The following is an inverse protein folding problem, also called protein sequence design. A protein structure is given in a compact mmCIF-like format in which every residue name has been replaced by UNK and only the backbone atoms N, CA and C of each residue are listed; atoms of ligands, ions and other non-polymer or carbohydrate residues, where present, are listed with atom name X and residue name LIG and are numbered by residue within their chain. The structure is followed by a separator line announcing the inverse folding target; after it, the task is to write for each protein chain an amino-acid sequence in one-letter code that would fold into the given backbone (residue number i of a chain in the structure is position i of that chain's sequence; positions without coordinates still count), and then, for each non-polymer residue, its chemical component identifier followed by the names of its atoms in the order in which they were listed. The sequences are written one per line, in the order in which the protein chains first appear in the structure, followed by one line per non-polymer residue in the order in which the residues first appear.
data_IF_193091972791
#
_entry.id   IF_193091972791
#
_cell.length_a   1.000
_cell.length_b   1.000
_cell.length_c   1.000
_cell.angle_alpha   90.00
_cell.angle_beta   90.00
_cell.angle_gamma   90.00
#
_symmetry.space_group_name_H-M   'P 1'
#
loop_
_entity.id
_entity.type
_entity.pdbx_description
1 polymer ?
#
# COMPACT_ATOMS: atom_id res chain seq x y z
N UNK A 1 -23.25 -13.80 5.96
CA UNK A 1 -22.63 -14.90 6.87
C UNK A 1 -22.99 -14.13 8.80
N UNK A 2 -22.26 -12.96 8.80
CA UNK A 2 -22.73 -12.05 9.98
C UNK A 2 -23.83 -11.44 9.78
N UNK A 3 -24.14 -10.59 8.55
CA UNK A 3 -25.37 -10.33 8.44
C UNK A 3 -26.94 -11.16 8.45
N UNK A 4 -26.73 -12.59 8.27
CA UNK A 4 -27.53 -13.71 8.59
C UNK A 4 -27.63 -13.79 9.68
N UNK A 5 -26.91 -14.41 10.55
CA UNK A 5 -26.60 -14.07 11.85
C UNK A 5 -27.29 -12.93 13.06
N UNK A 6 -27.28 -11.97 11.84
CA UNK A 6 -27.62 -10.36 12.81
C UNK A 6 -29.34 -10.57 12.46
N UNK A 7 -29.85 -10.88 11.83
CA UNK A 7 -31.15 -11.00 10.98
C UNK A 7 -31.63 -11.99 11.80
N UNK A 8 -30.90 -12.85 12.43
CA UNK A 8 -31.79 -14.00 13.23
C UNK A 8 -32.00 -13.50 14.89
N UNK A 9 -30.72 -13.46 15.34
CA UNK A 9 -30.77 -12.48 16.52
C UNK A 9 -32.38 -11.59 16.16
N UNK A 10 -32.26 -10.19 15.32
CA UNK A 10 -33.09 -9.64 15.31
C UNK A 10 -34.66 -10.13 15.97
N UNK A 11 -34.71 -11.28 14.91
CA UNK A 11 -36.08 -12.12 14.66
C UNK A 11 -36.56 -12.70 15.83
N UNK A 12 -35.70 -13.36 16.58
CA UNK A 12 -35.68 -14.08 17.54
C UNK A 12 -36.06 -13.45 19.04
N UNK A 13 -35.08 -12.09 18.72
CA UNK A 13 -35.93 -11.01 19.97
C UNK A 13 -36.62 -10.38 19.92
N UNK A 14 -37.37 -10.27 18.64
CA UNK A 14 -38.65 -9.62 18.73
C UNK A 14 -39.50 -10.67 18.96
N UNK A 15 -39.89 -11.94 18.64
CA UNK A 15 -40.54 -13.25 19.32
C UNK A 15 -40.20 -13.65 20.45
N UNK A 16 -39.61 -13.46 21.71
CA UNK A 16 -39.19 -12.87 22.88
C UNK A 16 -39.72 -12.12 23.72
N UNK A 17 -39.81 -10.57 23.09
CA UNK A 17 -40.58 -9.72 23.41
C UNK A 17 -42.05 -9.42 23.00
N UNK A 18 -42.52 -10.08 22.11
CA UNK A 18 -43.94 -10.80 21.74
C UNK A 18 -44.68 -11.73 22.91
N UNK A 19 -43.68 -12.48 22.92
CA UNK A 19 -44.09 -13.80 24.23
C UNK A 19 -43.88 -12.86 25.37
N UNK A 20 -43.16 -11.74 25.94
CA UNK A 20 -42.65 -11.58 27.16
C UNK A 20 -44.21 -10.57 27.73
N UNK A 21 -44.59 -9.91 26.34
CA UNK A 21 -45.78 -9.24 26.37
C UNK A 21 -46.88 -10.00 26.73
N UNK A 22 -47.28 -11.03 26.04
CA UNK A 22 -48.33 -11.98 26.46
C UNK A 22 -48.55 -12.67 28.00
N UNK A 23 -47.58 -12.49 28.41
CA UNK A 23 -47.89 -13.09 29.82
C UNK A 23 -47.79 -11.71 30.48
N UNK A 24 -48.25 -10.58 30.32
CA UNK A 24 -48.36 -9.38 31.41
C UNK A 24 -49.76 -9.32 31.07
N UNK A 25 -50.56 -9.58 30.23
CA UNK A 25 -51.68 -9.69 30.08
C UNK A 25 -52.73 -9.58 31.05
N UNK A 26 -53.68 -8.62 31.82
CA UNK A 26 -54.44 -9.38 33.09
C UNK A 26 -55.48 -10.26 32.47
N UNK A 27 -55.86 -11.32 33.29
CA UNK A 27 -56.75 -12.19 33.06
C UNK A 27 -57.77 -11.24 33.35
N UNK A 28 -58.54 -11.06 31.94
CA UNK A 28 -60.07 -10.84 32.10
C UNK A 28 -60.63 -11.92 31.76
N UNK A 29 -60.82 -12.98 32.62
CA UNK A 29 -61.51 -13.62 33.03
C UNK A 29 -61.06 -15.04 33.84
N UNK A 30 -61.82 -15.54 34.96
CA UNK A 30 -61.26 -16.75 35.86
C UNK A 30 -60.17 -17.41 35.23
N UNK A 31 -58.94 -17.90 36.11
CA UNK A 31 -58.26 -18.79 36.35
C UNK A 31 -58.09 -19.35 37.62
N UNK A 32 -57.79 -20.30 37.54
CA UNK A 32 -57.76 -22.00 38.37
C UNK A 32 -56.06 -21.19 38.80
N UNK A 33 -55.96 -21.65 40.13
CA UNK A 33 -55.05 -21.10 40.92
C UNK A 33 -53.35 -21.88 40.73
N UNK A 34 -53.40 -22.97 40.30
CA UNK A 34 -52.48 -23.52 39.21
C UNK A 34 -51.77 -23.01 38.16
N UNK A 35 -52.11 -22.00 37.46
CA UNK A 35 -51.79 -21.81 36.42
C UNK A 35 -51.45 -19.61 36.49
N UNK A 36 -51.32 -19.67 37.63
CA UNK A 36 -50.14 -18.27 38.62
C UNK A 36 -49.69 -18.54 38.56
N UNK A 37 -49.45 -19.65 38.78
CA UNK A 37 -47.93 -19.90 39.76
C UNK A 37 -47.01 -20.28 38.49
N UNK A 38 -47.16 -20.95 37.35
CA UNK A 38 -46.16 -20.81 36.13
C UNK A 38 -45.97 -20.03 35.80
N UNK A 39 -46.62 -18.67 35.42
CA UNK A 39 -46.06 -17.77 34.79
C UNK A 39 -45.44 -16.98 35.32
N UNK A 40 -45.03 -16.62 36.67
CA UNK A 40 -43.95 -16.08 36.72
C UNK A 40 -42.47 -16.49 36.64
N UNK A 41 -42.57 -17.80 36.61
CA UNK A 41 -41.39 -18.62 36.15
C UNK A 41 -40.98 -18.70 34.76
N UNK A 42 -41.94 -18.81 33.74
CA UNK A 42 -41.86 -18.65 32.00
C UNK A 42 -40.98 -17.23 32.20
N UNK A 43 -41.74 -16.60 32.46
CA UNK A 43 -41.42 -14.38 32.40
C UNK A 43 -40.28 -14.52 33.07
N UNK A 44 -39.75 -14.84 33.76
CA UNK A 44 -38.10 -15.24 34.23
C UNK A 44 -36.85 -16.09 33.65
N UNK A 45 -37.77 -16.81 33.11
CA UNK A 45 -36.91 -17.81 32.08
C UNK A 45 -36.69 -16.84 30.36
N UNK A 46 -37.69 -16.43 30.26
CA UNK A 46 -37.71 -15.80 28.78
C UNK A 46 -36.91 -14.57 29.10
N UNK A 47 -37.34 -13.68 29.77
CA UNK A 47 -36.55 -12.56 30.35
C UNK A 47 -34.96 -12.74 30.29
N UNK A 48 -34.80 -14.06 31.12
CA UNK A 48 -33.28 -14.68 31.09
C UNK A 48 -32.37 -14.96 29.80
N UNK A 49 -33.21 -16.01 29.08
CA UNK A 49 -32.89 -15.90 27.90
C UNK A 49 -32.59 -14.88 26.73
N UNK A 50 -33.41 -14.12 26.96
CA UNK A 50 -33.03 -12.46 26.03
C UNK A 50 -32.06 -11.44 26.28
N UNK A 51 -31.89 -12.24 27.74
CA UNK A 51 -30.38 -11.17 28.28
C UNK A 51 -29.17 -12.15 28.07
N UNK A 52 -29.81 -13.34 27.63
CA UNK A 52 -28.39 -14.01 27.27
C UNK A 52 -27.72 -13.80 26.03
N UNK A 53 -29.14 -13.71 25.29
CA UNK A 53 -29.25 -13.46 23.64
C UNK A 53 -28.37 -11.80 23.36
N UNK A 54 -28.97 -10.99 24.05
CA UNK A 54 -28.13 -9.92 24.31
C UNK A 54 -26.56 -9.52 24.20
N UNK A 55 -26.40 -9.96 25.51
CA UNK A 55 -24.97 -10.46 25.48
C UNK A 55 -24.09 -11.07 24.37
N UNK A 56 -24.45 -12.20 24.03
CA UNK A 56 -24.10 -12.83 22.61
C UNK A 56 -23.89 -12.20 21.96
N UNK A 57 -24.93 -11.12 21.45
CA UNK A 57 -24.91 -10.41 20.23
C UNK A 57 -23.38 -9.65 20.48
N UNK A 58 -23.37 -8.35 21.51
CA UNK A 58 -22.35 -8.02 21.94
C UNK A 58 -21.35 -8.28 21.55
N UNK A 59 -20.74 -9.27 22.78
CA UNK A 59 -19.55 -10.53 22.14
C UNK A 59 -19.65 -10.65 20.98
N UNK A 60 -20.47 -10.64 19.97
CA UNK A 60 -19.87 -11.48 18.47
C UNK A 60 -19.47 -10.22 18.00
N UNK A 61 -20.47 -9.19 18.10
CA UNK A 61 -20.16 -7.46 17.43
C UNK A 61 -18.34 -7.09 17.72
N UNK A 62 -18.21 -7.40 19.23
CA UNK A 62 -16.95 -7.19 18.99
C UNK A 62 -16.00 -8.14 18.89
N UNK A 63 -16.05 -8.98 18.76
CA UNK A 63 -15.43 -10.34 18.06
C UNK A 63 -15.10 -9.93 16.45
N UNK A 64 -16.31 -9.71 16.28
CA UNK A 64 -16.45 -9.53 14.19
C UNK A 64 -15.58 -8.78 13.72
N UNK A 65 -16.02 -7.33 14.73
CA UNK A 65 -15.29 -6.06 14.06
C UNK A 65 -13.73 -6.03 13.88
N UNK A 66 -13.33 -6.49 15.08
CA UNK A 66 -11.68 -6.83 15.24
C UNK A 66 -11.17 -8.13 14.00
N UNK A 67 -12.01 -8.71 13.91
CA UNK A 67 -11.93 -9.68 12.81
C UNK A 67 -11.53 -9.56 11.14
N UNK A 68 -13.08 -8.66 10.95
CA UNK A 68 -13.32 -7.81 9.94
C UNK A 68 -11.96 -6.69 9.81
N UNK A 69 -11.89 -6.05 10.84
CA UNK A 69 -10.61 -5.52 10.71
C UNK A 69 -9.14 -5.81 10.81
N UNK A 70 -8.97 -6.65 11.20
CA UNK A 70 -7.69 -7.55 10.63
C UNK A 70 -8.09 -8.47 9.37
N UNK A 71 -8.61 -8.63 8.49
CA UNK A 71 -8.90 -8.95 7.45
C UNK A 71 -8.62 -7.45 6.12
N UNK A 72 -9.31 -6.66 6.59
CA UNK A 72 -9.26 -5.73 5.63
C UNK A 72 -7.43 -5.17 5.86
N UNK A 73 -6.87 -4.92 7.25
CA UNK A 73 -4.80 -5.15 7.04
C UNK A 73 -4.61 -6.48 6.32
N UNK A 74 -5.13 -7.18 6.61
CA UNK A 74 -4.32 -8.71 5.55
C UNK A 74 -4.13 -7.85 4.33
N UNK A 75 -5.34 -7.98 3.37
CA UNK A 75 -5.78 -7.55 2.32
C UNK A 75 -5.12 -6.07 1.58
N UNK A 76 -4.77 -4.92 2.49
CA UNK A 76 -3.98 -3.57 2.58
C UNK A 76 -2.44 -4.08 2.85
N UNK A 77 -1.85 -5.15 3.28
CA UNK A 77 -0.52 -5.71 3.22
C UNK A 77 -0.66 -6.79 1.64
N UNK A 78 -1.05 -7.06 1.75
CA UNK A 78 -0.85 -8.00 0.25
C UNK A 78 -0.93 -6.76 -0.98
N UNK A 79 -1.90 -6.01 -0.68
CA UNK A 79 -2.05 -5.02 -2.44
C UNK A 79 -0.48 -3.76 -2.30
N UNK A 80 -0.12 -3.95 -0.90
CA UNK A 80 1.22 -2.63 -0.33
C UNK A 80 2.70 -3.70 -1.15
N UNK A 81 2.22 -4.85 -0.41
CA UNK A 81 3.30 -5.96 -1.16
C UNK A 81 3.66 -5.79 -2.62
N UNK A 82 2.61 -5.78 -3.02
CA UNK A 82 2.39 -6.42 -4.61
C UNK A 82 2.74 -5.28 -5.54
N UNK A 83 2.32 -3.33 -5.02
CA UNK A 83 3.48 -2.50 -5.55
C UNK A 83 4.78 -2.32 -5.27
N UNK A 84 5.26 -2.69 -3.73
CA UNK A 84 6.53 -2.41 -3.54
C UNK A 84 6.95 -3.71 -4.61
N UNK A 85 6.72 -4.86 -4.68
CA UNK A 85 7.41 -5.37 -5.77
C UNK A 85 8.00 -5.51 -7.07
N UNK A 86 6.74 -4.63 -7.53
CA UNK A 86 6.30 -4.37 -9.14
C UNK A 86 7.36 -3.20 -9.32
N UNK A 87 7.69 -2.05 -8.30
CA UNK A 87 8.35 -0.95 -8.68
C UNK A 87 9.63 -1.50 -7.97
N UNK A 88 10.01 -2.36 -7.06
CA UNK A 88 11.27 -2.67 -6.90
C UNK A 88 12.06 -3.03 -8.43
N UNK A 89 10.88 -4.33 -8.50
CA UNK A 89 11.84 -4.93 -9.80
C UNK A 89 11.69 -4.12 -11.21
N UNK A 90 10.88 -3.23 -11.27
CA UNK A 90 11.22 -2.27 -11.98
C UNK A 90 12.45 -1.34 -12.19
N UNK A 91 12.44 -1.15 -11.30
CA UNK A 91 13.95 -0.13 -10.57
C UNK A 91 15.26 -0.96 -10.87
N UNK A 92 14.92 -1.68 -10.35
CA UNK A 92 16.21 -2.92 -10.45
C UNK A 92 16.44 -3.09 -12.27
N UNK A 93 15.53 -3.57 -12.46
CA UNK A 93 15.43 -3.57 -13.99
C UNK A 93 16.24 -2.61 -15.17
N UNK A 94 15.50 -1.59 -14.57
CA UNK A 94 15.66 -0.29 -15.38
C UNK A 94 17.58 -0.02 -14.82
N UNK A 95 17.66 -0.18 -13.51
CA UNK A 95 19.59 -0.28 -12.85
C UNK A 95 20.72 -1.02 -13.56
N UNK A 96 19.94 -2.48 -14.65
CA UNK A 96 20.33 -3.28 -15.30
C UNK A 96 20.66 -2.68 -16.61
N UNK A 97 19.53 -2.11 -16.72
CA UNK A 97 19.99 -1.53 -18.56
C UNK A 97 20.91 -0.67 -18.68
N UNK A 98 20.44 0.33 -17.47
CA UNK A 98 21.50 1.62 -17.22
C UNK A 98 23.04 1.17 -17.30
N UNK A 99 23.27 0.21 -16.19
CA UNK A 99 24.93 -0.41 -16.29
C UNK A 99 25.30 -0.91 -17.31
N UNK A 100 24.50 -1.35 -18.12
CA UNK A 100 25.19 -1.99 -19.60
C UNK A 100 25.64 -0.66 -20.97
N UNK A 101 25.27 0.30 -20.29
CA UNK A 101 25.11 1.47 -21.17
C UNK A 101 27.11 1.85 -21.01
N UNK A 102 27.84 1.86 -21.91
CA UNK A 102 29.23 2.13 -21.07
C UNK A 102 29.85 3.67 -20.71
N UNK A 103 30.29 4.06 -19.61
CA UNK A 103 30.34 5.60 -19.04
C UNK A 103 31.14 6.51 -19.75
N UNK A 104 31.92 5.81 -21.10
CA UNK A 104 32.91 6.44 -21.81
C UNK A 104 32.66 6.39 -23.58
N UNK A 105 32.96 7.31 -24.11
CA UNK A 105 32.69 7.00 -25.61
C UNK A 105 34.05 7.52 -26.04
N UNK A 106 34.41 7.00 -27.38
CA UNK A 106 35.63 7.04 -28.19
C UNK A 106 35.71 8.08 -29.74
N UNK A 107 34.27 8.81 -29.22
CA UNK A 107 34.53 9.76 -30.30
C UNK A 107 33.47 10.94 -29.70
N UNK A 108 33.28 11.96 -30.31
CA UNK A 108 31.96 12.89 -30.05
C UNK A 108 30.89 12.68 -30.24
N UNK A 109 30.43 12.40 -31.41
CA UNK A 109 29.13 11.51 -31.99
C UNK A 109 28.73 10.62 -30.97
N UNK A 110 29.79 9.53 -31.11
CA UNK A 110 29.15 8.04 -29.98
C UNK A 110 29.15 8.91 -28.45
N UNK A 111 29.93 9.68 -27.83
CA UNK A 111 29.19 10.58 -26.76
C UNK A 111 28.11 11.19 -26.43
N UNK A 112 27.97 11.75 -27.45
CA UNK A 112 26.29 12.68 -27.98
C UNK A 112 24.94 11.49 -28.28
N UNK A 113 25.64 10.40 -28.94
CA UNK A 113 24.62 9.52 -28.49
C UNK A 113 23.97 8.84 -27.61
N UNK A 114 25.44 8.31 -26.75
CA UNK A 114 24.78 7.89 -25.09
C UNK A 114 24.26 9.11 -24.15
N UNK A 115 24.92 10.30 -24.52
CA UNK A 115 23.86 10.95 -23.81
C UNK A 115 22.56 11.56 -23.92
N UNK A 116 22.07 11.07 -24.80
CA UNK A 116 20.56 10.57 -25.70
C UNK A 116 20.22 9.47 -24.97
N UNK A 117 20.49 8.65 -24.91
CA UNK A 117 20.28 7.30 -24.52
C UNK A 117 19.94 7.09 -22.86
N UNK A 118 20.85 7.83 -21.98
CA UNK A 118 20.90 8.08 -20.89
C UNK A 118 19.85 9.36 -20.78
N UNK A 119 19.37 10.11 -21.64
CA UNK A 119 18.73 10.92 -20.71
C UNK A 119 17.02 10.30 -21.10
N UNK A 120 17.19 8.95 -21.88
CA UNK A 120 15.53 8.67 -22.11
C UNK A 120 15.44 7.57 -21.21
N UNK A 121 16.97 7.14 -20.08
CA UNK A 121 17.04 6.61 -19.04
C UNK A 121 16.21 7.47 -17.98
N UNK A 122 17.11 8.30 -17.97
CA UNK A 122 16.53 9.40 -16.65
C UNK A 122 14.83 9.66 -16.63
N UNK A 123 14.09 10.22 -17.95
CA UNK A 123 13.06 10.14 -17.90
C UNK A 123 12.08 9.05 -17.67
N UNK A 124 12.59 8.10 -17.77
CA UNK A 124 12.13 6.28 -17.31
C UNK A 124 12.05 6.13 -15.87
N UNK A 125 13.57 7.03 -15.13
CA UNK A 125 13.49 6.32 -13.55
C UNK A 125 13.09 7.41 -12.98
N UNK A 126 12.73 9.07 -13.22
CA UNK A 126 11.55 9.99 -13.00
C UNK A 126 10.47 9.38 -12.58
N UNK A 127 9.86 8.44 -13.95
CA UNK A 127 8.63 7.86 -13.60
C UNK A 127 8.28 6.98 -12.29
N UNK A 128 9.37 5.97 -12.86
CA UNK A 128 9.95 4.95 -11.73
C UNK A 128 9.73 5.58 -10.15
N UNK A 129 10.54 6.70 -10.04
CA UNK A 129 10.78 7.10 -8.53
C UNK A 129 9.18 7.86 -8.41
N UNK A 130 8.45 8.12 -9.32
CA UNK A 130 7.81 9.08 -8.96
C UNK A 130 6.43 7.65 -8.61
N UNK A 131 6.64 6.66 -9.12
CA UNK A 131 5.75 5.62 -8.73
C UNK A 131 5.92 5.21 -6.97
N UNK A 132 7.15 4.47 -6.84
CA UNK A 132 7.82 4.62 -5.47
C UNK A 132 7.45 5.13 -4.68
N UNK A 133 7.15 7.07 -4.46
CA UNK A 133 6.94 8.04 -3.85
C UNK A 133 5.67 8.00 -3.47
N UNK A 134 4.74 7.38 -4.54
CA UNK A 134 2.84 7.04 -4.08
C UNK A 134 3.28 5.72 -3.00
N UNK A 135 3.88 4.43 -3.56
CA UNK A 135 3.94 3.44 -2.61
C UNK A 135 4.81 3.83 -1.52
N UNK A 136 5.51 4.51 -1.26
CA UNK A 136 5.76 5.06 0.19
C UNK A 136 4.72 5.85 0.85
N UNK A 137 4.31 6.84 0.21
CA UNK A 137 3.10 7.59 1.16
C UNK A 137 2.03 6.76 1.54
N UNK A 138 1.66 5.69 0.66
CA UNK A 138 0.96 4.40 0.72
C UNK A 138 1.04 3.83 1.96
N UNK A 139 2.49 3.43 2.88
CA UNK A 139 2.84 2.47 3.15
C UNK A 139 2.78 3.60 4.55
N UNK A 140 3.18 4.94 4.31
CA UNK A 140 3.34 5.67 5.20
C UNK A 140 2.10 5.96 6.46
N UNK A 141 1.07 6.10 5.44
CA UNK A 141 -0.52 6.18 5.71
C UNK A 141 -1.09 4.72 6.58
N UNK A 142 -0.47 3.57 6.25
CA UNK A 142 -0.80 2.47 6.77
C UNK A 142 -0.24 2.82 8.31
N UNK A 143 0.93 2.49 8.41
CA UNK A 143 2.09 3.07 9.51
C UNK A 143 1.15 4.12 10.53
N UNK A 144 0.67 5.26 10.10
CA UNK A 144 -0.39 6.30 10.58
C UNK A 144 -1.75 5.50 11.14
N UNK A 145 -2.08 4.47 10.82
CA UNK A 145 -2.91 3.73 10.84
C UNK A 145 -3.30 2.88 12.20
N UNK A 146 -2.09 2.75 12.38
CA UNK A 146 -1.50 1.56 13.45
C UNK A 146 -1.54 0.62 12.99
N UNK A 147 -1.47 0.17 11.56
CA UNK A 147 -1.29 -1.27 10.70
C UNK A 147 -0.47 -2.56 11.79
N UNK A 148 -0.66 -3.51 11.57
CA UNK A 148 -0.10 -4.45 12.54
C UNK A 148 1.19 -4.92 11.97
N UNK A 149 1.27 -4.69 10.66
CA UNK A 149 2.83 -5.09 10.16
C UNK A 149 3.54 -3.70 9.76
N UNK A 150 3.13 -2.29 11.01
CA UNK A 150 3.93 -1.49 11.08
C UNK A 150 5.68 -1.53 10.45
N UNK A 151 6.24 -2.20 11.32
CA UNK A 151 7.78 -2.12 11.19
C UNK A 151 8.29 -2.98 9.56
N UNK A 152 7.33 -3.97 9.57
CA UNK A 152 7.38 -4.14 8.01
C UNK A 152 7.38 -3.69 6.88
N UNK A 153 6.43 -2.40 7.03
CA UNK A 153 5.65 -1.41 5.89
C UNK A 153 6.82 -0.72 5.89
N UNK A 154 7.25 -0.17 7.23
CA UNK A 154 8.04 0.80 7.23
C UNK A 154 9.72 0.23 6.84
N UNK A 155 9.78 -0.75 6.94
CA UNK A 155 11.40 -1.13 6.17
C UNK A 155 11.27 -0.92 4.53
N UNK A 156 9.81 -2.02 4.00
CA UNK A 156 10.10 -1.62 2.87
C UNK A 156 10.02 -0.28 2.06
N UNK A 157 9.35 0.50 2.48
CA UNK A 157 9.22 1.78 2.09
C UNK A 157 10.52 2.72 2.54
N UNK A 158 11.09 2.08 3.45
CA UNK A 158 13.12 2.51 3.58
C UNK A 158 13.70 2.20 2.26
N UNK A 159 13.22 1.04 2.10
CA UNK A 159 14.46 0.05 0.92
C UNK A 159 13.78 0.74 -0.54
N UNK A 160 12.69 1.11 -0.42
CA UNK A 160 11.94 1.94 -1.87
C UNK A 160 12.80 2.79 -2.08
N UNK A 161 12.77 3.87 -1.37
CA UNK A 161 13.31 5.13 -1.35
C UNK A 161 14.77 5.12 -1.81
N UNK A 162 15.76 3.95 -1.03
CA UNK A 162 17.18 3.55 -0.86
C UNK A 162 17.26 3.47 -2.32
N UNK A 163 16.60 2.63 -3.29
CA UNK A 163 16.69 2.15 -4.81
C UNK A 163 16.38 3.50 -5.61
N UNK A 164 15.51 4.29 -4.46
CA UNK A 164 15.31 5.43 -6.01
C UNK A 164 16.60 6.53 -5.87
N UNK A 165 17.14 6.35 -4.56
CA UNK A 165 18.04 7.43 -4.48
C UNK A 165 19.10 6.79 -4.99
N UNK A 166 19.67 5.41 -5.06
CA UNK A 166 20.31 4.88 -5.46
C UNK A 166 20.72 4.90 -7.52
N UNK A 167 19.43 4.76 -7.67
CA UNK A 167 18.81 5.02 -9.80
C UNK A 167 18.98 6.60 -9.95
N UNK A 168 18.67 7.21 -9.40
CA UNK A 168 19.06 8.76 -9.30
C UNK A 168 20.02 9.11 -9.42
N UNK A 169 21.28 9.05 -8.10
CA UNK A 169 22.41 9.05 -8.58
C UNK A 169 23.27 8.31 -9.52
N UNK A 170 23.11 7.33 -9.95
CA UNK A 170 24.12 6.46 -10.65
C UNK A 170 23.73 7.31 -12.20
N UNK A 171 22.46 7.66 -12.50
CA UNK A 171 22.22 8.43 -13.58
C UNK A 171 22.89 9.57 -13.67
N UNK A 172 22.70 10.36 -12.70
CA UNK A 172 23.53 11.99 -12.23
C UNK A 172 24.87 11.40 -12.00
N UNK A 173 25.81 10.65 -12.12
CA UNK A 173 26.80 10.47 -12.23
C UNK A 173 27.54 9.97 -13.32
N UNK A 174 26.43 8.52 -14.29
CA UNK A 174 26.91 8.48 -15.83
C UNK A 174 26.83 9.79 -16.62
N UNK A 175 25.82 10.49 -16.32
CA UNK A 175 25.34 11.86 -17.13
C UNK A 175 26.78 13.02 -16.74
N UNK A 176 27.27 12.59 -15.95
CA UNK A 176 28.69 14.01 -15.56
C UNK A 176 29.97 13.29 -16.01
N UNK A 177 30.02 12.09 -15.81
CA UNK A 177 31.37 11.39 -16.54
C UNK A 177 31.02 11.39 -18.16
N UNK A 178 30.25 11.40 -18.75
CA UNK A 178 29.89 11.64 -20.01
C UNK A 178 29.89 13.06 -20.62
N UNK A 179 29.52 13.88 -19.61
CA UNK A 179 29.63 15.61 -20.61
C UNK A 179 31.52 15.70 -20.09
N UNK A 180 31.97 15.21 -19.22
CA UNK A 180 33.43 15.43 -19.06
C UNK A 180 33.72 14.81 -20.70
N UNK A 181 33.66 13.61 -20.94
CA UNK A 181 34.03 12.77 -21.81
C UNK A 181 34.08 14.13 -23.13
N UNK A 182 32.34 14.55 -23.30
CA UNK A 182 32.28 15.14 -24.55
C UNK A 182 33.31 16.35 -24.24
N UNK A 183 33.32 17.04 -23.42
CA UNK A 183 34.88 18.16 -23.22
C UNK A 183 35.33 18.22 -23.75
N UNK A 184 36.31 16.71 -23.24
CA UNK A 184 37.58 16.88 -23.19
C UNK A 184 37.62 16.38 -25.07
N UNK A 185 36.67 15.19 -25.81
CA UNK A 185 37.03 15.48 -27.12
C UNK A 185 37.01 16.61 -27.66
N UNK A 186 36.14 17.41 -27.62
CA UNK A 186 35.68 18.50 -28.34
C UNK A 186 36.96 19.38 -28.37
N UNK A 187 37.62 19.40 -26.82
CA UNK A 187 38.86 20.31 -26.76
C UNK A 187 39.85 19.66 -27.76
N UNK A 188 40.57 18.31 -27.36
CA UNK A 188 41.02 17.53 -28.17
C UNK A 188 41.03 17.60 -30.14
N UNK A 189 39.58 17.74 -30.46
CA UNK A 189 39.52 18.39 -31.94
C UNK A 189 39.93 19.43 -32.10
N UNK A 190 39.45 20.19 -31.38
CA UNK A 190 39.99 21.89 -31.36
C UNK A 190 41.99 22.03 -31.53
N UNK A 191 42.78 21.37 -30.74
CA UNK A 191 43.56 21.59 -31.22
C UNK A 191 44.34 20.68 -32.07
N UNK A 192 44.10 19.64 -32.63
CA UNK A 192 44.13 19.01 -33.74
C UNK A 192 43.94 19.90 -35.18
N UNK A 193 42.97 20.41 -34.88
CA UNK A 193 42.66 21.24 -36.26
C UNK A 193 43.48 22.83 -36.04
N UNK A 194 43.97 22.89 -35.04
CA UNK A 194 44.72 24.43 -34.68
C UNK A 194 46.12 24.20 -35.16
N UNK A 195 46.65 22.60 -35.05
CA UNK A 195 48.42 22.46 -35.70
C UNK A 195 48.36 21.84 -37.17
N UNK A 196 47.11 21.73 -37.52
CA UNK A 196 46.84 21.57 -39.41
C UNK A 196 46.66 22.67 -40.44
N UNK A 197 46.77 23.73 -39.52
CA UNK A 197 46.37 25.06 -40.48
C UNK A 197 48.22 25.79 -41.03
N UNK A 198 48.16 25.77 -42.11
CA UNK A 198 49.93 25.97 -42.27
C UNK A 198 49.80 27.34 -42.07
N UNK A 199 50.34 28.00 -40.67
CA UNK A 199 51.23 29.57 -40.59
C UNK A 199 51.44 30.35 -42.31
N UNK A 200 49.95 30.46 -42.83
CA UNK A 200 50.61 31.93 -43.56
C UNK A 200 51.76 32.76 -43.07
N UNK A 201 53.17 32.87 -43.80
CA UNK A 201 53.67 33.40 -43.06
C UNK A 201 53.53 35.00 -44.27
N UNK A 202 53.06 35.71 -44.17
CA UNK A 202 53.11 36.86 -45.02
C UNK A 202 54.14 37.82 -45.23
N UNK A 203 54.74 38.00 -46.61
CA UNK A 203 54.89 39.29 -47.04
C UNK A 203 56.47 39.65 -46.51
#
# INVERSE_FOLDING_TARGET
MFCLLQEDITAVTKEGNLLLSSFEEPDAGECSQDQQHERPGDWETVNRLLGQLREMETAFDGFWEKHQLKMEQYLQLWKFEQSFQEVKNAIEFLMGQQAELPDTGDSVPQVKQRLKDLGHFDGMAQDLIGKAQVVILHGHQLAANHHYALNLICQQCNELRHHSDVLSDEIKRKQMRLQKTLDLHTRLQQVEFRDTVPREVGG
#
